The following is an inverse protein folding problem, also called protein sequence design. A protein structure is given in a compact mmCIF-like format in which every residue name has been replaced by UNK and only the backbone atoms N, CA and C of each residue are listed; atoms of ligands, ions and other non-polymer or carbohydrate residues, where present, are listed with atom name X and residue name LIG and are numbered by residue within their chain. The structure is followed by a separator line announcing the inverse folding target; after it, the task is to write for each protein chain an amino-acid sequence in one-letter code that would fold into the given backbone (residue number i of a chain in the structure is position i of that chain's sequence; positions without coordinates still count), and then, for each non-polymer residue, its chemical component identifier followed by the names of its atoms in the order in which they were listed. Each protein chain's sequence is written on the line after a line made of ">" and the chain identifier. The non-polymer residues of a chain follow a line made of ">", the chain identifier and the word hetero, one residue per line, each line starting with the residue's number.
data_IF_657390485005
#
_entry.id   IF_657390485005
#
_cell.length_a   1.000
_cell.length_b   1.000
_cell.length_c   1.000
_cell.angle_alpha   90.00
_cell.angle_beta   90.00
_cell.angle_gamma   90.00
#
_symmetry.space_group_name_H-M   'P 1'
#
loop_
_entity.id
_entity.type
_entity.pdbx_description
1 polymer ?
#
# COMPACT_ATOMS: atom_id res chain seq x y z
N UNK A 1 12.79 -2.51 4.93
CA UNK A 1 11.95 -2.16 5.60
C UNK A 1 12.75 -1.61 6.95
N UNK A 2 12.01 -1.38 8.18
CA UNK A 2 12.51 -1.64 9.60
C UNK A 2 11.37 -1.87 10.30
N UNK A 3 12.13 -2.92 11.10
CA UNK A 3 11.28 -3.53 12.46
C UNK A 3 11.71 -3.52 13.65
N UNK A 4 10.88 -3.10 14.14
CA UNK A 4 10.97 -2.56 15.63
C UNK A 4 9.96 -2.74 16.50
N UNK A 5 10.27 -4.09 17.29
CA UNK A 5 9.61 -4.73 18.60
C UNK A 5 9.73 -5.05 19.91
N UNK A 6 8.96 -4.94 20.76
CA UNK A 6 8.84 -5.96 22.21
C UNK A 6 8.98 -7.15 22.03
N UNK A 7 9.69 -7.98 22.72
CA UNK A 7 9.36 -9.42 23.14
C UNK A 7 9.73 -9.55 24.55
N UNK A 8 8.94 -10.78 24.89
CA UNK A 8 9.30 -10.90 26.39
C UNK A 8 10.41 -11.33 27.12
N UNK A 9 10.28 -11.70 28.18
CA UNK A 9 11.47 -11.31 28.88
C UNK A 9 12.15 -12.66 28.74
N UNK A 10 11.50 -13.78 28.46
CA UNK A 10 12.51 -15.03 28.15
C UNK A 10 13.55 -14.60 26.94
N UNK A 11 13.09 -13.71 26.26
CA UNK A 11 13.81 -13.50 24.73
C UNK A 11 14.96 -12.27 25.33
N UNK A 12 14.91 -11.79 26.81
CA UNK A 12 15.80 -10.77 26.67
C UNK A 12 17.51 -11.16 26.74
N UNK A 13 18.57 -10.29 25.99
CA UNK A 13 19.60 -10.43 25.88
C UNK A 13 20.09 -11.63 25.27
N UNK A 14 18.67 -12.35 24.18
CA UNK A 14 19.14 -13.01 23.12
C UNK A 14 18.91 -12.54 21.77
N UNK A 15 19.49 -13.77 20.88
CA UNK A 15 19.61 -13.38 19.60
C UNK A 15 18.07 -13.89 18.98
N UNK A 16 17.38 -13.25 18.13
CA UNK A 16 16.18 -13.87 17.64
C UNK A 16 16.40 -13.24 16.03
N UNK A 17 15.66 -14.05 15.43
CA UNK A 17 15.26 -14.33 13.38
C UNK A 17 14.51 -13.39 13.35
N UNK A 18 14.58 -12.06 12.93
CA UNK A 18 13.51 -10.96 11.97
C UNK A 18 13.33 -11.23 10.98
N UNK A 19 12.02 -11.14 10.01
CA UNK A 19 12.15 -11.91 8.72
C UNK A 19 10.40 -11.51 8.09
N UNK A 20 10.18 -11.92 7.10
CA UNK A 20 8.80 -11.64 6.49
C UNK A 20 8.28 -13.09 6.37
N UNK A 21 7.24 -13.19 6.98
CA UNK A 21 6.08 -14.50 7.05
C UNK A 21 4.99 -14.47 6.23
N UNK A 22 4.35 -15.49 5.99
CA UNK A 22 3.54 -15.59 5.34
C UNK A 22 2.70 -16.25 6.02
N UNK A 23 1.17 -15.81 6.62
CA UNK A 23 0.42 -16.07 6.51
C UNK A 23 -0.38 -16.98 6.07
N UNK A 24 -1.08 -18.00 6.37
CA UNK A 24 -2.13 -18.96 5.57
C UNK A 24 -3.18 -18.78 5.56
N UNK A 25 -4.45 -18.49 4.77
CA UNK A 25 -5.53 -18.08 4.15
C UNK A 25 -6.52 -18.97 4.81
N UNK A 26 -6.20 -20.17 5.14
CA UNK A 26 -6.71 -21.46 5.55
C UNK A 26 -7.17 -21.10 7.15
N UNK A 27 -5.64 -20.77 7.87
CA UNK A 27 -5.98 -20.90 9.36
C UNK A 27 -4.38 -19.62 9.65
N UNK A 28 -5.41 -18.62 10.48
CA UNK A 28 -4.28 -17.09 10.21
C UNK A 28 -3.38 -17.53 11.60
N UNK A 29 -3.44 -18.91 12.07
CA UNK A 29 -2.57 -19.20 13.15
C UNK A 29 -1.33 -19.77 12.73
N UNK A 30 -1.73 -20.32 11.48
CA UNK A 30 -0.30 -20.73 10.86
C UNK A 30 0.77 -20.03 10.22
N UNK A 31 1.61 -19.83 10.38
CA UNK A 31 2.87 -18.51 9.87
C UNK A 31 4.06 -19.17 9.88
N UNK A 32 4.16 -18.96 8.14
CA UNK A 32 5.18 -19.70 7.49
C UNK A 32 6.41 -19.07 7.35
N UNK A 33 7.67 -19.13 7.11
CA UNK A 33 8.55 -17.97 7.00
C UNK A 33 8.05 -17.82 5.36
N UNK A 34 9.00 -16.50 5.29
CA UNK A 34 8.95 -16.44 3.44
C UNK A 34 10.21 -16.35 3.39
N UNK A 35 10.08 -17.55 1.99
CA UNK A 35 11.29 -18.21 1.53
C UNK A 35 11.59 -17.74 -0.22
N UNK A 36 12.19 -16.84 -0.18
CA UNK A 36 12.75 -16.30 -1.55
C UNK A 36 14.61 -16.19 -0.89
N UNK A 37 15.05 -16.80 -1.70
CA UNK A 37 16.54 -16.49 -1.54
C UNK A 37 17.22 -15.49 -1.43
N UNK A 38 17.36 -15.74 -0.06
CA UNK A 38 18.95 -14.55 0.18
C UNK A 38 18.94 -12.85 0.69
N UNK A 39 17.40 -12.69 0.76
CA UNK A 39 17.23 -11.43 1.64
C UNK A 39 16.42 -10.97 2.65
N UNK A 40 15.30 -11.76 2.95
CA UNK A 40 14.28 -11.72 3.99
C UNK A 40 14.78 -11.71 5.03
N UNK A 41 15.75 -12.34 5.33
CA UNK A 41 15.73 -12.81 7.24
C UNK A 41 17.05 -11.67 7.74
N UNK A 42 17.47 -11.43 9.16
CA UNK A 42 18.46 -10.80 9.81
C UNK A 42 18.13 -11.21 11.11
N UNK A 43 19.25 -11.10 11.92
CA UNK A 43 19.27 -11.50 13.30
C UNK A 43 19.13 -10.12 13.69
N UNK A 44 18.43 -10.13 15.31
CA UNK A 44 18.57 -8.87 15.71
C UNK A 44 18.62 -9.41 17.37
N UNK A 45 19.93 -8.61 17.92
CA UNK A 45 20.02 -8.56 19.41
C UNK A 45 19.11 -8.18 20.02
N UNK A 46 18.24 -8.96 21.08
CA UNK A 46 17.25 -8.56 21.56
C UNK A 46 17.86 -7.90 23.44
N UNK A 47 17.74 -6.34 23.38
CA UNK A 47 17.87 -5.58 24.51
C UNK A 47 17.78 -6.41 26.30
N UNK A 48 18.35 -6.21 26.96
CA UNK A 48 17.91 -6.18 28.58
C UNK A 48 16.57 -5.92 28.64
N UNK A 49 15.66 -4.90 27.77
CA UNK A 49 14.66 -4.36 28.17
C UNK A 49 13.30 -5.50 27.62
N UNK A 50 14.14 -6.48 26.47
CA UNK A 50 13.13 -7.22 25.33
C UNK A 50 12.80 -6.52 24.54
N UNK A 51 13.38 -5.62 24.13
CA UNK A 51 13.58 -4.44 22.68
C UNK A 51 14.36 -5.46 21.76
N UNK A 52 14.02 -4.80 20.12
CA UNK A 52 14.83 -5.08 19.07
C UNK A 52 14.59 -3.63 17.94
N UNK A 53 15.52 -4.01 17.04
CA UNK A 53 15.19 -3.07 16.06
C UNK A 53 16.39 -3.22 14.95
N UNK A 54 15.60 -3.53 13.61
CA UNK A 54 16.40 -4.28 12.61
C UNK A 54 16.16 -3.66 11.47
N UNK A 55 16.91 -3.59 10.18
CA UNK A 55 16.49 -3.23 9.08
C UNK A 55 16.91 -4.35 7.90
N UNK A 56 16.04 -4.96 7.13
CA UNK A 56 16.12 -5.65 6.18
C UNK A 56 15.69 -5.57 4.92
N UNK A 57 16.27 -6.10 3.61
CA UNK A 57 15.87 -5.57 2.29
C UNK A 57 14.87 -6.24 1.89
N UNK A 58 13.98 -5.53 1.03
CA UNK A 58 12.78 -6.46 0.76
C UNK A 58 13.24 -7.13 -0.42
N UNK A 59 12.69 -8.33 -0.78
CA UNK A 59 13.00 -9.10 -2.22
C UNK A 59 12.67 -8.23 -3.54
N UNK A 60 13.26 -8.55 -4.41
CA UNK A 60 13.00 -7.95 -5.25
C UNK A 60 11.78 -9.33 -6.37
N UNK A 61 12.07 -10.36 -6.50
CA UNK A 61 11.43 -11.42 -7.05
C UNK A 61 10.95 -12.55 -6.42
N UNK A 62 10.15 -12.60 -6.60
CA UNK A 62 9.02 -13.91 -5.92
C UNK A 62 8.80 -15.22 -7.09
N UNK A 63 8.92 -16.15 -6.51
CA UNK A 63 9.01 -17.05 -7.64
C UNK A 63 7.18 -17.66 -8.23
N UNK A 64 6.30 -17.21 -6.94
CA UNK A 64 4.84 -17.48 -7.58
C UNK A 64 4.11 -16.02 -7.33
N UNK A 65 4.83 -14.99 -7.63
CA UNK A 65 4.27 -13.49 -7.59
C UNK A 65 4.03 -12.79 -6.61
N UNK A 66 3.44 -11.21 -6.60
CA UNK A 66 3.21 -10.50 -5.13
C UNK A 66 2.38 -11.40 -4.41
N UNK A 67 3.08 -11.26 -3.70
CA UNK A 67 2.18 -12.06 -1.47
C UNK A 67 2.36 -10.85 -0.85
N UNK A 68 1.19 -10.56 -0.33
CA UNK A 68 1.42 -9.98 1.06
C UNK A 68 1.97 -10.85 2.05
N UNK A 69 3.16 -10.55 3.18
CA UNK A 69 4.10 -10.61 3.45
C UNK A 69 3.57 -10.03 5.15
N UNK A 70 4.04 -10.58 6.19
CA UNK A 70 4.14 -9.65 7.54
C UNK A 70 5.81 -9.95 8.31
N UNK A 71 6.06 -8.66 8.89
CA UNK A 71 7.32 -8.53 9.43
C UNK A 71 7.31 -9.54 10.87
N UNK A 72 8.36 -10.42 11.23
CA UNK A 72 7.78 -10.92 12.53
C UNK A 72 9.22 -11.21 12.62
N UNK A 73 9.27 -12.37 13.89
CA UNK A 73 9.90 -12.36 14.49
C UNK A 73 9.96 -14.53 15.25
N UNK A 74 11.17 -14.84 14.79
CA UNK A 74 11.09 -16.26 15.66
C UNK A 74 12.39 -16.44 16.37
N UNK A 75 12.52 -17.37 17.41
CA UNK A 75 13.41 -18.01 18.06
C UNK A 75 13.20 -18.44 19.05
N UNK A 76 14.36 -19.55 19.51
CA UNK A 76 14.06 -20.49 21.05
C UNK A 76 13.46 -19.94 21.70
N UNK A 77 13.41 -18.58 22.22
CA UNK A 77 12.43 -17.59 23.20
C UNK A 77 11.48 -17.67 23.01
N UNK A 78 10.77 -17.84 21.88
CA UNK A 78 9.47 -17.78 21.46
C UNK A 78 8.71 -19.35 21.10
N UNK A 79 7.64 -19.14 21.80
CA UNK A 79 6.94 -20.71 21.32
C UNK A 79 6.24 -21.09 19.93
N UNK A 80 5.99 -20.01 19.32
CA UNK A 80 5.79 -19.99 17.69
C UNK A 80 6.38 -18.37 17.26
N UNK A 81 6.47 -18.28 16.18
CA UNK A 81 6.84 -16.65 15.55
C UNK A 81 5.55 -16.39 15.44
N UNK A 82 6.28 -14.76 15.67
CA UNK A 82 4.99 -13.55 16.23
C UNK A 82 4.92 -12.33 15.05
N UNK A 83 3.82 -12.67 14.08
CA UNK A 83 4.42 -11.26 13.09
C UNK A 83 3.35 -9.95 13.44
N UNK A 84 3.64 -8.69 13.29
CA UNK A 84 2.57 -7.79 13.34
C UNK A 84 1.83 -7.54 12.62
N UNK A 85 0.49 -7.75 12.48
CA UNK A 85 -0.57 -8.45 12.25
C UNK A 85 -1.28 -6.85 11.62
N UNK A 86 -0.56 -5.85 12.13
CA UNK A 86 -0.71 -4.10 11.42
C UNK A 86 -0.24 -4.05 10.58
N UNK A 87 0.63 -4.88 10.57
CA UNK A 87 2.22 -4.13 9.21
C UNK A 87 2.23 -5.25 8.28
N UNK A 88 1.17 -5.42 7.87
CA UNK A 88 0.77 -6.47 6.46
C UNK A 88 1.24 -6.01 4.98
N UNK A 89 2.34 -6.11 4.66
CA UNK A 89 2.76 -5.41 3.48
C UNK A 89 2.60 -6.04 2.13
N UNK A 90 2.23 -5.46 1.12
CA UNK A 90 1.74 -5.93 -0.06
C UNK A 90 3.75 -5.68 -0.30
N UNK A 91 3.86 -6.92 -1.24
CA UNK A 91 5.30 -7.03 -1.86
C UNK A 91 5.18 -6.28 -3.36
N UNK A 92 5.17 -5.22 -3.82
CA UNK A 92 5.61 -5.00 -5.05
C UNK A 92 6.70 -5.41 -5.80
N UNK A 93 6.71 -6.21 -6.87
CA UNK A 93 7.62 -7.26 -7.22
C UNK A 93 8.56 -6.49 -8.48
N UNK A 94 9.29 -6.28 -9.03
CA UNK A 94 9.92 -5.79 -10.01
C UNK A 94 9.67 -7.07 -11.07
N UNK A 95 9.12 -6.84 -11.92
CA UNK A 95 9.06 -7.71 -13.42
C UNK A 95 9.19 -7.26 -14.65
N UNK A 96 10.26 -7.02 -15.43
CA UNK A 96 10.65 -6.34 -16.17
C UNK A 96 9.87 -7.27 -17.56
N UNK A 97 10.20 -8.63 -17.52
CA UNK A 97 9.32 -8.82 -18.84
C UNK A 97 7.89 -8.86 -18.85
N UNK A 98 6.90 -9.08 -17.58
CA UNK A 98 5.52 -8.77 -18.24
C UNK A 98 5.40 -6.85 -17.92
N UNK A 99 6.24 -6.22 -17.47
CA UNK A 99 6.36 -4.83 -17.04
C UNK A 99 7.48 -3.92 -17.79
N UNK A 100 7.53 -4.08 -19.17
CA UNK A 100 8.17 -3.06 -20.01
C UNK A 100 8.20 -1.54 -19.57
N UNK A 101 8.62 -1.28 -19.73
CA UNK A 101 9.27 0.08 -19.83
C UNK A 101 8.27 0.90 -18.90
N UNK A 102 7.23 1.30 -18.62
CA UNK A 102 6.42 2.55 -17.84
C UNK A 102 5.46 2.07 -17.40
N UNK A 103 4.62 0.61 -17.80
CA UNK A 103 3.86 0.07 -17.38
C UNK A 103 3.50 -1.02 -16.04
N UNK A 104 2.91 -1.26 -15.74
CA UNK A 104 2.84 -2.17 -14.41
C UNK A 104 1.30 -3.05 -14.66
N UNK A 105 1.36 -4.00 -13.46
CA UNK A 105 0.41 -4.82 -13.15
C UNK A 105 0.19 -5.36 -11.88
N UNK A 106 -1.42 -5.09 -11.70
CA UNK A 106 -2.18 -5.46 -10.70
C UNK A 106 -3.04 -6.38 -10.99
N UNK A 107 -2.29 -8.04 -9.81
CA UNK A 107 -3.10 -9.18 -10.05
C UNK A 107 -3.85 -8.89 -8.86
N UNK A 108 -5.82 -9.31 -9.74
CA UNK A 108 -6.47 -9.24 -8.31
C UNK A 108 -6.49 -10.82 -7.99
N UNK A 109 -6.84 -11.13 -6.79
CA UNK A 109 -6.57 -12.62 -6.34
C UNK A 109 -7.41 -13.50 -6.42
N UNK A 110 -7.42 -14.19 -7.23
CA UNK A 110 -8.44 -15.01 -8.07
C UNK A 110 -9.39 -16.14 -6.71
N UNK A 111 -8.21 -16.49 -5.37
CA UNK A 111 -8.85 -16.94 -4.02
C UNK A 111 -9.61 -16.19 -3.11
N UNK A 112 -9.45 -14.75 -3.22
CA UNK A 112 -10.32 -13.79 -2.61
C UNK A 112 -11.80 -13.31 -3.34
N UNK A 113 -11.47 -13.34 -4.49
CA UNK A 113 -12.50 -13.25 -5.87
C UNK A 113 -13.40 -14.44 -5.80
N UNK A 114 -12.81 -15.86 -5.61
CA UNK A 114 -13.60 -16.86 -5.04
C UNK A 114 -14.51 -17.04 -3.68
N UNK A 115 -14.24 -16.06 -2.71
CA UNK A 115 -14.66 -16.69 -1.68
C UNK A 115 -15.97 -16.02 -1.89
N UNK A 116 -17.12 -16.39 -0.65
CA UNK A 116 -17.94 -16.25 -0.47
C UNK A 116 -18.12 -14.95 0.13
N UNK A 117 -19.13 -14.05 -0.87
CA UNK A 117 -19.41 -12.65 -0.17
C UNK A 117 -20.40 -12.66 1.11
N UNK A 118 -20.07 -11.68 1.76
CA UNK A 118 -21.05 -11.44 2.89
C UNK A 118 -22.22 -10.70 2.42
N UNK A 119 -22.62 -10.55 0.79
CA UNK A 119 -24.06 -10.54 0.86
C UNK A 119 -24.71 -11.55 0.81
N UNK A 120 -26.22 -10.81 1.21
CA UNK A 120 -27.05 -11.51 1.04
C UNK A 120 -27.62 -12.99 0.32
N UNK A 121 -27.32 -12.89 -1.03
CA UNK A 121 -27.50 -13.99 -2.26
C UNK A 121 -26.28 -15.01 -1.14
N UNK A 122 -25.09 -14.93 -0.74
CA UNK A 122 -23.87 -15.49 -0.66
C UNK A 122 -23.28 -15.99 -2.08
N UNK A 123 -23.22 -15.72 -3.09
CA UNK A 123 -22.91 -15.95 -3.90
C UNK A 123 -21.15 -15.41 -3.97
N UNK A 124 -20.23 -16.02 -5.03
CA UNK A 124 -18.99 -15.36 -4.66
C UNK A 124 -18.52 -14.05 -4.73
N UNK A 125 -17.94 -13.24 -4.45
CA UNK A 125 -17.46 -12.15 -4.29
C UNK A 125 -17.06 -11.64 -5.83
N UNK A 126 -16.64 -12.31 -6.62
CA UNK A 126 -16.06 -11.54 -8.13
C UNK A 126 -17.40 -11.43 -8.76
N UNK A 127 -18.91 -12.82 -8.48
CA UNK A 127 -19.83 -12.37 -8.98
C UNK A 127 -20.71 -11.14 -8.21
N UNK A 128 -20.59 -11.29 -6.96
CA UNK A 128 -20.95 -9.75 -6.46
C UNK A 128 -20.52 -8.37 -7.16
N UNK A 129 -18.87 -8.31 -7.16
CA UNK A 129 -18.09 -7.31 -7.41
C UNK A 129 -19.13 -7.04 -8.87
N UNK A 130 -19.00 -7.86 -10.12
CA UNK A 130 -19.08 -7.88 -11.21
C UNK A 130 -17.81 -7.70 -12.12
N UNK A 131 -17.36 -6.27 -11.80
CA UNK A 131 -16.00 -6.17 -12.25
C UNK A 131 -15.43 -5.42 -11.85
N UNK A 132 -14.15 -5.41 -11.42
CA UNK A 132 -13.05 -4.49 -10.99
C UNK A 132 -12.47 -3.49 -12.23
N UNK A 133 -12.34 -2.16 -11.61
CA UNK A 133 -11.70 -1.15 -12.45
C UNK A 133 -11.06 -0.21 -11.96
N UNK A 134 -9.82 0.24 -12.19
CA UNK A 134 -8.77 0.73 -11.69
C UNK A 134 -8.81 2.27 -12.44
N UNK A 135 -8.11 3.54 -11.28
CA UNK A 135 -8.51 4.72 -11.51
C UNK A 135 -7.05 5.14 -11.10
N UNK A 136 -6.39 5.61 -11.83
CA UNK A 136 -5.01 6.69 -11.22
C UNK A 136 -5.22 8.12 -11.21
N UNK A 137 -5.20 8.66 -10.37
CA UNK A 137 -5.42 10.55 -9.83
C UNK A 137 -7.25 11.30 -10.34
N UNK A 138 -7.94 9.93 -10.29
CA UNK A 138 -9.28 9.89 -10.46
C UNK A 138 -9.95 9.71 -12.60
N UNK A 139 -8.67 9.67 -13.09
CA UNK A 139 -8.73 9.28 -14.55
C UNK A 139 -9.05 7.40 -15.18
N UNK A 140 -9.62 7.52 -15.62
CA UNK A 140 -9.69 5.09 -15.72
C UNK A 140 -8.95 5.00 -16.92
N UNK A 141 -8.34 3.93 -15.82
CA UNK A 141 -6.95 3.43 -16.90
C UNK A 141 -8.05 1.85 -17.60
N UNK A 142 -8.33 1.05 -16.62
CA UNK A 142 -8.55 -0.13 -17.48
C UNK A 142 -9.75 -1.14 -16.49
N UNK A 143 -10.00 -1.83 -16.44
CA UNK A 143 -10.98 -2.92 -15.84
C UNK A 143 -11.05 -4.03 -16.11
N UNK A 144 -11.68 -5.34 -15.45
CA UNK A 144 -11.62 -6.42 -15.88
C UNK A 144 -12.71 -7.33 -15.32
N UNK A 145 -14.24 -8.10 -15.82
CA UNK A 145 -14.60 -8.40 -15.87
C UNK A 145 -14.43 -10.01 -14.46
N UNK A 146 -15.30 -10.01 -13.04
CA UNK A 146 -14.35 -10.24 -12.08
C UNK A 146 -15.60 -11.84 -12.13
N UNK A 147 -17.01 -11.72 -13.07
CA UNK A 147 -17.88 -13.01 -12.88
C UNK A 147 -17.10 -14.16 -13.28
N UNK A 148 -17.67 -15.34 -12.50
CA UNK A 148 -17.00 -16.46 -12.93
C UNK A 148 -15.59 -16.98 -12.25
N UNK A 149 -14.77 -16.10 -11.81
CA UNK A 149 -13.90 -16.52 -11.07
C UNK A 149 -13.60 -17.83 -10.11
N UNK A 150 -13.12 -18.49 -10.22
CA UNK A 150 -13.20 -19.88 -9.40
C UNK A 150 -12.06 -20.06 -8.27
N UNK A 151 -12.10 -20.55 -7.70
CA UNK A 151 -10.71 -20.81 -7.07
C UNK A 151 -9.74 -22.15 -7.88
N UNK A 152 -8.36 -21.37 -7.81
CA UNK A 152 -7.49 -22.00 -8.83
C UNK A 152 -7.59 -21.29 -10.06
N UNK A 153 -8.35 -20.79 -9.91
CA UNK A 153 -8.37 -19.56 -11.32
C UNK A 153 -6.47 -18.77 -11.83
N UNK A 154 -6.15 -18.52 -13.13
CA UNK A 154 -5.03 -17.88 -12.75
C UNK A 154 -5.46 -16.57 -12.29
N UNK A 155 -5.00 -15.58 -11.87
CA UNK A 155 -5.21 -14.03 -11.35
C UNK A 155 -5.21 -13.27 -12.46
N UNK A 156 -7.04 -12.25 -12.28
CA UNK A 156 -7.09 -11.60 -13.15
C UNK A 156 -6.07 -10.41 -13.54
N UNK A 157 -5.36 -9.83 -14.29
CA UNK A 157 -4.66 -8.97 -14.65
C UNK A 157 -5.44 -7.39 -14.96
N UNK A 158 -5.07 -5.89 -14.16
CA UNK A 158 -5.10 -4.84 -14.64
C UNK A 158 -3.95 -4.34 -15.31
N UNK A 159 -3.42 -3.78 -16.20
CA UNK A 159 -2.39 -3.30 -16.78
C UNK A 159 -2.37 -1.66 -16.95
N UNK A 160 -1.54 -1.50 -16.53
CA UNK A 160 -1.50 0.45 -16.05
C UNK A 160 -0.47 0.39 -17.19
N UNK A 161 -0.19 1.78 -17.61
CA UNK A 161 0.29 2.78 -18.68
C UNK A 161 0.67 2.08 -20.09
N UNK A 162 -0.46 1.06 -20.61
CA UNK A 162 -0.50 1.03 -21.91
C UNK A 162 -0.71 1.59 -23.09
N UNK A 163 -0.56 1.94 -24.00
CA UNK A 163 -1.07 2.38 -25.28
C UNK A 163 -2.01 2.83 -25.26
N UNK A 164 -2.62 4.34 -25.49
CA UNK A 164 -3.99 4.27 -25.39
C UNK A 164 -4.58 4.72 -24.03
N UNK A 165 -3.78 4.19 -22.81
CA UNK A 165 -4.30 4.74 -22.04
C UNK A 165 -4.10 6.37 -21.50
N UNK A 166 -4.56 6.93 -20.52
CA UNK A 166 -4.13 8.15 -20.01
C UNK A 166 -2.84 8.68 -19.20
N UNK A 167 -2.50 9.75 -19.10
CA UNK A 167 -0.88 9.48 -18.77
C UNK A 167 -0.41 9.19 -17.19
N UNK A 168 -2.03 9.88 -16.04
CA UNK A 168 -2.15 9.58 -15.22
C UNK A 168 -1.79 7.90 -15.11
N UNK A 169 -1.92 7.02 -15.55
CA UNK A 169 -1.69 5.45 -15.87
C UNK A 169 -0.52 4.91 -16.02
N UNK A 170 0.79 5.87 -16.24
CA UNK A 170 2.00 5.75 -15.99
C UNK A 170 3.01 6.16 -15.14
N UNK A 171 2.17 7.12 -14.48
CA UNK A 171 2.99 7.84 -13.92
C UNK A 171 3.49 7.60 -12.57
N UNK A 172 4.60 7.30 -12.15
CA UNK A 172 4.99 7.11 -10.67
C UNK A 172 4.39 7.72 -9.82
N UNK A 173 4.16 7.05 -8.85
CA UNK A 173 3.47 8.07 -7.64
C UNK A 173 1.47 8.57 -8.01
N UNK A 174 1.18 8.29 -8.78
CA UNK A 174 -0.12 8.26 -8.87
C UNK A 174 -1.16 7.46 -8.24
N UNK A 175 -2.34 8.08 -7.94
CA UNK A 175 -2.72 7.72 -6.47
C UNK A 175 -3.89 6.41 -7.59
N UNK A 176 -3.78 5.03 -6.95
CA UNK A 176 -4.69 4.06 -7.44
C UNK A 176 -5.85 4.10 -6.79
N UNK A 177 -7.02 4.27 -7.76
CA UNK A 177 -8.55 3.94 -6.72
C UNK A 177 -9.28 2.63 -7.80
N UNK A 178 -10.13 2.01 -7.12
CA UNK A 178 -10.70 0.93 -7.15
C UNK A 178 -12.18 0.72 -7.11
N UNK A 179 -12.71 0.95 -8.27
CA UNK A 179 -14.27 0.47 -8.45
C UNK A 179 -14.92 -0.58 -8.92
N UNK A 180 -16.52 -1.35 -8.36
CA UNK A 180 -16.76 -2.38 -8.73
C UNK A 180 -17.58 -1.67 -9.89
N UNK A 181 -18.43 -3.01 -10.32
CA UNK A 181 -19.77 -2.30 -11.45
C UNK A 181 -20.73 -1.85 -11.63
N UNK A 182 -20.88 -1.93 -9.90
CA UNK A 182 -22.17 -0.58 -9.14
C UNK A 182 -21.25 0.93 -9.48
N UNK A 183 -20.13 1.04 -9.72
CA UNK A 183 -19.58 2.23 -9.29
C UNK A 183 -19.21 2.70 -8.17
N UNK A 184 -19.14 2.07 -7.20
CA UNK A 184 -18.52 1.98 -5.61
C UNK A 184 -17.19 1.57 -5.34
N UNK A 185 -16.63 2.50 -4.71
CA UNK A 185 -15.38 2.51 -4.40
C UNK A 185 -14.97 1.27 -3.36
N UNK A 186 -13.98 0.92 -3.62
CA UNK A 186 -12.84 -0.25 -2.71
C UNK A 186 -12.89 0.66 -1.68
N UNK A 187 -11.90 0.14 -0.72
CA UNK A 187 -11.68 0.65 0.60
C UNK A 187 -10.14 0.95 0.38
N UNK A 188 -9.39 0.03 -0.78
CA UNK A 188 -8.02 0.11 -1.03
C UNK A 188 -7.22 1.30 -1.78
N UNK A 189 -6.14 1.59 -1.25
CA UNK A 189 -5.36 2.94 -2.04
C UNK A 189 -4.40 2.47 -2.19
N UNK A 190 -3.28 3.07 -3.09
CA UNK A 190 -2.15 1.84 -3.67
C UNK A 190 -1.41 3.25 -4.71
N UNK A 191 -0.29 3.35 -4.88
CA UNK A 191 0.51 4.69 -5.48
C UNK A 191 0.78 3.47 -6.65
N UNK A 192 1.13 4.27 -7.51
CA UNK A 192 1.56 3.61 -8.89
C UNK A 192 3.32 3.45 -8.89
N UNK A 193 3.85 2.71 -9.06
CA UNK A 193 5.18 2.25 -8.90
C UNK A 193 5.50 1.23 -10.61
N UNK A 194 6.34 2.43 -11.16
CA UNK A 194 6.09 1.70 -13.24
C UNK A 194 7.25 0.49 -13.17
N UNK A 195 7.09 -0.23 -13.68
CA UNK A 195 7.71 -1.61 -14.05
C UNK A 195 7.64 -2.89 -12.44
N UNK A 196 6.39 -2.69 -11.76
CA UNK A 196 6.21 -3.79 -10.95
C UNK A 196 4.97 -4.52 -11.01
N UNK A 197 4.53 -5.62 -10.56
CA UNK A 197 3.75 -6.45 -9.97
C UNK A 197 3.06 -6.60 -8.94
N UNK A 198 1.95 -6.36 -8.55
CA UNK A 198 1.49 -6.00 -7.53
C UNK A 198 0.23 -6.65 -7.27
N UNK A 199 -0.02 -6.98 -6.10
CA UNK A 199 -1.63 -8.45 -5.60
C UNK A 199 -2.35 -7.14 -4.80
N UNK A 200 -3.71 -7.12 -5.63
CA UNK A 200 -4.70 -6.62 -5.03
C UNK A 200 -5.54 -8.27 -4.42
N UNK A 201 -5.96 -7.95 -2.96
CA UNK A 201 -6.44 -8.93 -2.15
C UNK A 201 -7.54 -8.75 -1.66
N UNK A 202 -7.69 -7.32 -1.09
CA UNK A 202 -8.50 -6.91 -0.83
C UNK A 202 -9.89 -5.98 -1.48
N UNK A 203 -10.96 -6.65 -1.08
CA UNK A 203 -12.04 -6.04 -2.02
C UNK A 203 -13.35 -5.32 -1.29
N UNK A 204 -12.82 -4.99 -0.17
CA UNK A 204 -13.82 -4.17 1.37
C UNK A 204 -14.68 -2.95 0.44
N UNK A 205 -15.76 -2.74 0.42
CA UNK A 205 -16.49 -1.42 0.32
C UNK A 205 -15.72 -0.72 0.62
N UNK A 206 -15.57 0.65 0.33
CA UNK A 206 -15.35 2.09 1.20
C UNK A 206 -16.47 2.49 1.93
N UNK A 207 -16.20 2.70 2.90
CA UNK A 207 -17.70 3.52 4.00
C UNK A 207 -18.01 4.56 3.15
N UNK A 208 -20.02 4.74 3.10
CA UNK A 208 -20.34 5.68 2.87
C UNK A 208 -19.61 7.18 3.34
N UNK A 209 -19.19 8.00 2.33
CA UNK A 209 -18.93 9.45 2.57
C UNK A 209 -17.43 9.75 2.93
N UNK A 210 -16.44 8.71 2.11
CA UNK A 210 -15.21 8.87 1.90
C UNK A 210 -15.22 9.35 0.56
N UNK A 211 -15.30 10.27 0.10
CA UNK A 211 -15.69 10.89 -1.61
C UNK A 211 -13.75 11.68 -1.60
N UNK A 212 -13.40 11.46 -2.57
CA UNK A 212 -12.53 11.74 -3.18
C UNK A 212 -12.17 13.03 -2.92
N UNK A 213 -10.93 13.37 -2.45
CA UNK A 213 -10.92 14.88 -2.37
C UNK A 213 -11.09 15.58 -3.65
N UNK A 214 -12.23 16.52 -3.81
CA UNK A 214 -11.81 16.74 -5.10
C UNK A 214 -10.73 17.30 -5.35
N UNK A 215 -10.21 18.05 -6.83
CA UNK A 215 -9.45 19.09 -7.18
C UNK A 215 -9.27 20.10 -6.77
N UNK A 216 -8.41 20.58 -5.93
CA UNK A 216 -8.52 21.73 -5.30
C UNK A 216 -8.87 22.51 -6.48
N UNK A 217 -9.80 23.53 -6.92
CA UNK A 217 -10.39 24.01 -7.98
C UNK A 217 -9.39 24.87 -8.58
N UNK A 218 -9.20 25.23 -10.08
CA UNK A 218 -8.38 25.67 -10.93
C UNK A 218 -9.16 27.23 -10.43
N UNK A 219 -8.23 27.99 -9.81
CA UNK A 219 -8.93 29.40 -9.47
C UNK A 219 -9.88 30.01 -10.41
N UNK A 220 -10.68 30.49 -10.23
CA UNK A 220 -11.18 31.31 -11.12
C UNK A 220 -10.24 32.24 -12.11
N UNK A 221 -10.38 32.41 -12.95
CA UNK A 221 -9.78 33.34 -13.84
C UNK A 221 -10.35 34.84 -13.52
N UNK A 222 -9.50 35.61 -13.14
CA UNK A 222 -10.39 37.10 -13.38
C UNK A 222 -10.42 37.60 -14.48
N UNK A 223 -12.01 38.44 -14.41
CA UNK A 223 -12.74 38.69 -15.20
C UNK A 223 -11.76 39.85 -15.98
N UNK A 224 -12.00 39.50 -17.35
CA UNK A 224 -11.19 40.15 -18.77
C UNK A 224 -12.01 41.75 -18.49
N UNK A 225 -11.26 42.85 -17.31
CA UNK A 225 -11.87 44.21 -17.85
C UNK A 225 -11.01 45.06 -19.44
N UNK A 226 -11.82 45.42 -20.04
CA UNK A 226 -11.47 46.07 -21.64
C UNK A 226 -10.87 47.84 -20.77
N UNK A 227 -9.37 47.85 -21.28
CA UNK A 227 -8.88 49.60 -21.78
C UNK A 227 -9.51 50.96 -21.06
N UNK A 228 -8.40 51.42 -20.56
CA UNK A 228 -8.14 52.69 -20.31
C UNK A 228 -8.94 54.11 -21.23
N UNK A 229 -8.29 55.31 -20.55
CA UNK A 229 -7.14 55.37 -20.67
C UNK A 229 -7.27 56.53 -19.48
N UNK A 230 -5.44 56.56 -19.15
CA UNK A 230 -5.48 57.87 -17.72
C UNK A 230 -4.11 58.19 -17.50
N UNK A 231 -3.76 59.13 -18.30
CA UNK A 231 -2.36 59.85 -18.26
C UNK A 231 -1.16 59.94 -16.85
N UNK A 232 -0.47 60.19 -16.80
CA UNK A 232 0.81 60.91 -15.83
C UNK A 232 1.35 59.98 -14.92
N UNK A 233 3.13 59.56 -14.98
CA UNK A 233 4.05 60.24 -14.55
C UNK A 233 4.41 60.15 -12.97
N UNK A 234 5.74 59.69 -12.92
CA UNK A 234 6.66 60.00 -11.98
C UNK A 234 6.91 59.19 -10.77
N UNK A 235 7.92 58.05 -10.96
CA UNK A 235 9.28 58.32 -9.75
C UNK A 235 9.65 57.12 -9.24
N UNK A 236 11.32 56.73 -9.46
CA UNK A 236 11.78 56.33 -8.05
C UNK A 236 11.19 55.39 -7.37
N UNK A 237 12.24 53.91 -7.28
CA UNK A 237 13.69 53.65 -7.02
C UNK A 237 12.97 52.37 -5.66
N UNK A 238 14.35 51.06 -6.04
CA UNK A 238 14.08 50.09 -5.27
C UNK A 238 15.05 50.26 -4.01
N UNK A 239 14.42 49.22 -3.06
CA UNK A 239 15.74 48.62 -2.17
C UNK A 239 14.89 47.71 -0.93
N UNK A 240 15.28 46.84 -0.12
CA UNK A 240 16.38 46.01 0.19
C UNK A 240 15.59 44.54 0.75
N UNK A 241 16.41 43.79 0.11
CA UNK A 241 17.31 42.86 1.10
C UNK A 241 17.28 41.91 2.38
N UNK A 242 17.17 41.31 2.62
CA UNK A 242 18.04 40.16 3.07
C UNK A 242 17.22 39.72 4.35
N UNK A 243 17.35 38.36 5.08
CA UNK A 243 17.93 37.63 6.29
C UNK A 243 17.14 37.29 6.94
N UNK A 244 18.02 35.76 7.11
CA UNK A 244 17.73 34.32 8.22
C UNK A 244 16.43 33.93 8.66
N UNK A 245 16.19 32.82 9.13
CA UNK A 245 17.13 32.13 9.41
C UNK A 245 16.89 30.32 10.10
N UNK A 246 17.61 29.30 10.24
CA UNK A 246 17.75 28.04 10.42
C UNK A 246 17.61 27.76 12.14
N UNK A 247 17.69 26.91 12.65
CA UNK A 247 17.28 25.89 14.00
C UNK A 247 15.89 25.86 14.04
N UNK A 248 15.32 24.95 15.07
CA UNK A 248 15.88 23.44 15.55
C UNK A 248 15.14 22.44 15.86
N UNK A 249 15.33 21.33 15.97
CA UNK A 249 14.90 19.90 16.41
C UNK A 249 14.14 20.00 18.05
N UNK A 250 13.26 19.12 18.09
CA UNK A 250 12.88 17.90 19.05
C UNK A 250 12.10 18.06 20.38
N UNK A 251 11.06 17.11 20.58
CA UNK A 251 10.68 16.34 21.41
C UNK A 251 9.54 16.67 22.01
N UNK A 252 8.32 15.63 22.55
CA UNK A 252 7.87 14.57 23.15
C UNK A 252 6.57 14.42 22.87
N UNK A 253 6.49 12.92 22.42
CA UNK A 253 6.07 12.12 23.12
C UNK A 253 4.76 11.70 23.92
N UNK A 254 3.72 10.81 23.48
CA UNK A 254 2.95 10.08 24.60
C UNK A 254 1.20 9.89 23.78
N UNK A 255 1.17 8.56 23.06
CA UNK A 255 -0.03 7.60 23.23
C UNK A 255 -0.11 6.65 22.31
N UNK A 256 0.75 5.29 22.88
CA UNK A 256 -0.04 3.88 22.47
C UNK A 256 0.26 2.98 23.08
N UNK A 257 -0.33 2.51 24.63
CA UNK A 257 -0.31 1.83 25.40
C UNK A 257 -0.93 0.43 24.78
N UNK A 258 -0.49 -0.99 24.84
CA UNK A 258 -1.21 -2.18 24.29
C UNK A 258 -0.94 -2.43 26.00
N UNK A 259 -2.46 -3.08 26.10
CA UNK A 259 -2.79 -3.21 26.99
C UNK A 259 -3.53 -4.97 26.56
N UNK A 260 -2.80 -6.13 26.86
CA UNK A 260 -3.53 -7.45 26.58
C UNK A 260 -3.85 -7.85 28.40
N UNK A 261 -5.24 -7.19 28.76
CA UNK A 261 -5.89 -8.26 29.69
C UNK A 261 -5.89 -9.78 29.70
N UNK A 262 -5.09 -10.60 30.40
CA UNK A 262 -5.59 -11.96 30.52
C UNK A 262 -6.75 -12.20 31.46
N UNK A 263 -8.02 -12.59 30.68
CA UNK A 263 -8.76 -13.06 32.00
C UNK A 263 -8.87 -14.99 31.73
N UNK A 264 -8.60 -15.49 33.12
CA UNK A 264 -8.39 -17.07 33.58
C UNK A 264 -9.45 -17.67 32.62
#
# INVERSE_FOLDING_TARGET
>A
MNVVGNLPASCAGREVEVGLFIRDRGDPKVITPFEPSNTARTNAAVSAAGTFSVSFPLPRELPDGPTRVWPGVQGECLDAPVVDDSLGVELAVLDPGRNPGNTSTILLSSAALASLSNGPDRTSLGAFLGSVEVRADGERCTGVATNGVSAGSPPLALRLGEAGQPAACSRAGARLTFFNSRGQRLFVEMELIPGVTRLLDNFAAAPPGTGDPSPVGAAPNPPATGQLPGDESRRFTPLGIAGAGLVALAALLGALGFAVRHRA
#
